data_IF_577680800115
#
_entry.id   IF_577680800115
#
_cell.length_a   1.000
_cell.length_b   1.000
_cell.length_c   1.000
_cell.angle_alpha   90.00
_cell.angle_beta   90.00
_cell.angle_gamma   90.00
#
_symmetry.space_group_name_H-M   'P 1'
#
loop_
_entity.id
_entity.type
_entity.pdbx_description
1 polymer ?
#
# COMPACT_ATOMS: atom_id res chain seq x y z
N UNK A 1 -20.44 -12.57 7.58
CA UNK A 1 -20.10 -11.46 6.75
C UNK A 1 -21.66 -11.09 6.67
N UNK A 2 -22.35 -11.39 5.81
CA UNK A 2 -23.93 -10.75 5.91
C UNK A 2 -24.39 -10.26 6.35
N UNK A 3 -24.58 -10.34 7.50
CA UNK A 3 -25.07 -9.19 8.95
C UNK A 3 -23.84 -8.81 9.24
N UNK A 4 -23.10 -8.39 9.06
CA UNK A 4 -22.41 -7.16 9.01
C UNK A 4 -22.11 -6.39 8.42
N UNK A 5 -22.70 -6.91 6.80
CA UNK A 5 -22.47 -6.21 5.59
C UNK A 5 -24.13 -4.87 5.84
N UNK A 6 -25.27 -5.74 6.73
CA UNK A 6 -26.01 -5.17 6.57
C UNK A 6 -26.26 -4.04 7.87
N UNK A 7 -25.58 -4.16 9.15
CA UNK A 7 -25.15 -3.29 9.94
C UNK A 7 -24.46 -2.36 9.50
N UNK A 8 -23.46 -2.03 8.16
CA UNK A 8 -22.91 -1.34 7.67
C UNK A 8 -23.50 -0.72 6.22
N UNK A 9 -24.43 -0.98 5.78
CA UNK A 9 -25.11 -0.54 4.35
C UNK A 9 -25.68 0.83 4.16
N UNK A 10 -25.98 1.00 5.95
CA UNK A 10 -26.20 2.70 6.01
C UNK A 10 -25.74 3.81 6.28
N UNK A 11 -23.78 3.12 6.22
CA UNK A 11 -23.37 4.28 6.96
C UNK A 11 -22.63 4.77 5.78
N UNK A 12 -22.38 6.11 6.04
CA UNK A 12 -21.82 6.95 4.88
C UNK A 12 -20.35 6.74 4.26
N UNK A 13 -19.75 6.15 5.32
CA UNK A 13 -17.92 5.70 5.40
C UNK A 13 -17.60 4.84 6.37
N UNK A 14 -17.50 3.53 5.60
CA UNK A 14 -16.84 2.68 6.65
C UNK A 14 -15.37 2.18 6.43
N UNK A 15 -14.77 2.63 7.58
CA UNK A 15 -13.34 2.16 7.57
C UNK A 15 -13.11 0.71 8.20
N UNK A 16 -11.88 -0.11 7.06
CA UNK A 16 -11.58 -1.41 7.71
C UNK A 16 -9.78 -1.14 7.38
N UNK A 17 -9.55 -1.57 8.78
CA UNK A 17 -8.18 -1.91 9.23
C UNK A 17 -8.04 -3.20 9.02
N UNK A 18 -6.48 -3.20 8.67
CA UNK A 18 -5.79 -4.47 8.40
C UNK A 18 -4.30 -4.45 8.98
N UNK A 19 -4.24 -5.58 8.71
CA UNK A 19 -2.15 -5.65 8.88
C UNK A 19 -1.81 -6.08 7.58
N UNK A 20 -1.06 -5.15 6.99
CA UNK A 20 -0.63 -5.20 5.94
C UNK A 20 0.25 -6.25 5.21
N UNK A 21 0.54 -7.09 5.94
CA UNK A 21 0.89 -9.17 5.77
C UNK A 21 -0.07 -10.10 5.43
N UNK A 22 -0.89 -9.46 6.02
CA UNK A 22 -2.35 -10.58 6.30
C UNK A 22 -3.14 -10.88 5.16
N UNK A 23 -3.21 -11.82 4.08
CA UNK A 23 -3.70 -11.98 2.68
C UNK A 23 -5.23 -12.46 3.39
N UNK A 24 -5.49 -12.70 4.56
CA UNK A 24 -6.97 -13.02 4.77
C UNK A 24 -7.76 -11.70 4.95
N UNK A 25 -6.90 -10.95 5.98
CA UNK A 25 -7.62 -9.84 5.81
C UNK A 25 -7.98 -9.06 4.97
N UNK A 26 -7.04 -8.97 3.55
CA UNK A 26 -7.50 -8.33 2.45
C UNK A 26 -8.49 -9.24 1.58
N UNK A 27 -8.53 -10.52 1.86
CA UNK A 27 -9.82 -10.86 1.02
C UNK A 27 -10.85 -10.86 1.69
N UNK A 28 -11.26 -10.44 3.27
CA UNK A 28 -12.46 -9.80 4.34
C UNK A 28 -12.44 -8.13 3.96
N UNK A 29 -11.26 -7.59 3.82
CA UNK A 29 -11.93 -6.38 3.07
C UNK A 29 -12.23 -6.31 1.89
N UNK A 30 -12.30 -7.11 0.90
CA UNK A 30 -13.15 -7.61 -0.56
C UNK A 30 -14.02 -7.52 -0.51
N UNK A 31 -14.34 -8.88 0.77
CA UNK A 31 -16.02 -8.83 0.59
C UNK A 31 -17.08 -8.44 1.52
N UNK A 32 -16.39 -7.00 2.18
CA UNK A 32 -16.74 -6.57 2.74
C UNK A 32 -17.08 -5.18 1.64
N UNK A 33 -16.50 -4.62 0.71
CA UNK A 33 -16.41 -4.03 -0.58
C UNK A 33 -17.54 -4.45 -1.18
N UNK A 34 -17.49 -5.47 -1.97
CA UNK A 34 -18.32 -6.56 -2.67
C UNK A 34 -19.72 -5.93 -2.24
N UNK A 35 -19.81 -6.60 -0.63
CA UNK A 35 -21.02 -6.52 -0.25
C UNK A 35 -21.59 -5.20 0.01
N UNK A 36 -21.10 -4.23 0.13
CA UNK A 36 -21.76 -2.66 0.17
C UNK A 36 -21.85 -2.24 -1.10
N UNK A 37 -21.17 -2.65 -2.45
CA UNK A 37 -21.66 -2.34 -3.74
C UNK A 37 -22.58 -2.82 -4.23
N UNK A 38 -22.63 -4.06 -3.66
CA UNK A 38 -24.23 -5.17 -4.17
C UNK A 38 -25.70 -4.38 -3.39
N UNK A 39 -25.03 -3.40 -2.38
CA UNK A 39 -26.36 -3.13 -2.03
C UNK A 39 -26.61 -1.33 -2.13
N UNK A 40 -25.70 -1.04 -3.18
CA UNK A 40 -25.26 0.28 -3.18
C UNK A 40 -24.25 0.76 -4.25
N UNK A 41 -24.35 0.65 -5.47
CA UNK A 41 -23.55 0.86 -6.32
C UNK A 41 -22.76 1.78 -6.31
N UNK A 42 -23.30 3.18 -5.67
CA UNK A 42 -23.07 4.30 -5.57
C UNK A 42 -21.83 4.63 -4.39
N UNK A 43 -20.91 4.06 -4.57
CA UNK A 43 -19.60 3.84 -3.68
C UNK A 43 -18.34 4.12 -4.13
N UNK A 44 -17.18 4.58 -3.73
CA UNK A 44 -15.85 4.62 -3.70
C UNK A 44 -14.57 4.06 -2.67
N UNK A 45 -13.66 3.57 -3.33
CA UNK A 45 -12.59 2.95 -2.37
C UNK A 45 -11.47 4.02 -2.55
N UNK A 46 -11.70 4.47 -0.79
CA UNK A 46 -10.66 4.94 -0.50
C UNK A 46 -9.71 4.21 -0.22
N UNK A 47 -8.11 4.33 -0.53
CA UNK A 47 -7.54 3.39 0.11
C UNK A 47 -5.78 4.01 0.41
N UNK A 48 -5.03 3.60 1.58
CA UNK A 48 -4.06 4.03 1.98
C UNK A 48 -2.64 3.66 1.25
N UNK A 49 -2.63 2.90 0.60
CA UNK A 49 -1.20 2.12 -0.41
C UNK A 49 -1.43 3.12 -1.53
N UNK A 50 -1.56 3.94 -1.65
CA UNK A 50 -1.46 5.14 -2.93
C UNK A 50 -1.75 6.67 -2.52
N UNK A 51 -0.75 7.06 -2.58
CA UNK A 51 -0.50 8.24 -2.40
C UNK A 51 -1.43 9.55 -3.36
N UNK A 52 -1.65 10.98 -2.74
CA UNK A 52 -2.64 11.68 -3.50
C UNK A 52 -2.00 11.75 -4.81
N UNK A 53 -0.60 12.22 -4.77
CA UNK A 53 -0.47 12.94 -6.14
C UNK A 53 -0.61 11.55 -7.19
N UNK A 54 -1.16 10.36 -7.29
CA UNK A 54 -0.69 9.46 -7.79
C UNK A 54 -2.50 9.04 -8.51
N UNK A 55 -3.09 10.08 -7.75
CA UNK A 55 -5.18 10.48 -8.18
C UNK A 55 -5.35 9.93 -9.77
N UNK A 56 -4.69 10.96 -10.75
CA UNK A 56 -4.98 11.04 -12.04
C UNK A 56 -4.55 9.32 -12.48
N UNK A 57 -3.39 8.62 -12.32
CA UNK A 57 -3.30 7.47 -12.68
C UNK A 57 -4.16 6.44 -12.16
N UNK A 58 -4.89 6.65 -11.15
CA UNK A 58 -5.88 6.24 -10.52
C UNK A 58 -7.52 5.65 -11.59
N UNK A 59 -7.85 7.00 -11.92
CA UNK A 59 -8.79 7.73 -12.33
C UNK A 59 -8.84 6.88 -13.77
N UNK A 60 -7.15 6.95 -14.74
CA UNK A 60 -6.92 6.35 -15.60
C UNK A 60 -7.29 4.84 -16.09
N UNK A 61 -6.47 4.17 -14.66
CA UNK A 61 -7.06 2.87 -14.84
C UNK A 61 -8.20 1.97 -14.53
N UNK A 62 -8.99 2.82 -13.62
CA UNK A 62 -10.23 2.60 -13.43
C UNK A 62 -11.53 2.53 -14.89
N UNK A 63 -11.34 4.05 -15.23
CA UNK A 63 -11.43 4.27 -16.87
C UNK A 63 -10.83 3.05 -17.83
N UNK A 64 -9.87 2.50 -17.91
CA UNK A 64 -9.59 1.68 -18.95
C UNK A 64 -8.45 2.25 -19.63
N UNK A 65 -8.16 3.16 -19.36
CA UNK A 65 -7.32 3.76 -20.46
C UNK A 65 -5.89 3.96 -20.22
N UNK A 66 -5.17 3.05 -19.16
CA UNK A 66 -3.88 2.61 -18.92
C UNK A 66 -4.26 0.88 -18.51
N UNK A 67 -3.20 0.25 -18.29
CA UNK A 67 -3.30 -1.28 -18.11
C UNK A 67 -3.03 -0.87 -16.39
N UNK A 68 -2.87 -2.48 -15.74
CA UNK A 68 -2.57 -2.54 -14.54
C UNK A 68 -1.15 -2.14 -14.17
N UNK A 69 -0.03 -2.76 -15.28
CA UNK A 69 1.39 -2.54 -15.15
C UNK A 69 1.61 -1.42 -15.70
N UNK A 70 0.80 -0.20 -16.47
CA UNK A 70 0.68 1.12 -16.10
C UNK A 70 0.65 1.77 -14.92
N UNK A 71 -0.31 1.67 -14.42
CA UNK A 71 -1.04 2.16 -13.40
C UNK A 71 0.17 1.69 -11.92
N UNK A 72 0.63 0.57 -12.00
CA UNK A 72 1.74 0.57 -10.73
C UNK A 72 2.78 1.25 -11.05
N UNK A 73 3.13 0.90 -12.77
CA UNK A 73 4.53 2.07 -12.46
C UNK A 73 4.47 3.42 -12.20
N UNK A 74 3.36 4.03 -12.46
CA UNK A 74 3.41 5.57 -12.72
C UNK A 74 2.79 5.72 -11.48
N UNK A 75 2.07 5.30 -10.47
CA UNK A 75 1.69 5.80 -8.87
C UNK A 75 3.25 4.85 -8.63
N UNK A 76 3.89 4.37 -8.82
CA UNK A 76 5.70 4.05 -7.80
C UNK A 76 5.00 3.10 -6.65
N UNK A 77 4.07 2.32 -6.76
CA UNK A 77 3.77 1.36 -6.31
C UNK A 77 4.73 0.76 -5.67
N UNK A 78 5.48 0.21 -6.27
CA UNK A 78 6.48 -1.00 -5.34
C UNK A 78 8.06 -0.14 -4.63
N UNK A 79 7.99 1.06 -5.32
CA UNK A 79 9.10 2.21 -4.81
C UNK A 79 8.40 3.04 -3.21
N UNK A 80 7.11 3.11 -3.37
CA UNK A 80 6.51 3.91 -2.05
C UNK A 80 5.50 2.97 -1.03
N UNK A 81 5.42 2.09 -1.74
CA UNK A 81 4.48 1.00 -0.84
C UNK A 81 5.08 0.01 -0.30
N UNK A 82 5.76 -0.83 -0.97
CA UNK A 82 6.38 -2.08 -1.32
C UNK A 82 6.24 -3.23 -0.48
N UNK A 83 5.13 -3.33 -0.21
CA UNK A 83 4.38 -4.67 0.55
C UNK A 83 4.10 -5.35 -1.29
N UNK A 84 4.03 -6.58 -1.08
CA UNK A 84 3.67 -7.20 -1.94
C UNK A 84 1.99 -6.91 -2.73
N UNK A 85 2.29 -6.46 -4.08
CA UNK A 85 1.06 -6.05 -4.47
C UNK A 85 -0.35 -7.26 -4.54
N UNK A 86 0.51 -8.55 -4.89
CA UNK A 86 -0.96 -9.34 -4.63
C UNK A 86 -2.13 -9.46 -3.68
N UNK A 87 -1.15 -8.90 -2.32
CA UNK A 87 -2.23 -8.90 -0.96
C UNK A 87 -3.08 -7.85 -1.54
N UNK A 88 -3.20 -7.03 -2.54
CA UNK A 88 -3.93 -5.83 -2.72
C UNK A 88 -4.97 -5.80 -3.92
N UNK A 89 -4.30 -6.59 -4.84
CA UNK A 89 -4.51 -6.47 -6.22
C UNK A 89 -5.99 -7.10 -6.10
N UNK A 90 -6.84 -7.85 -5.69
CA UNK A 90 -7.87 -8.71 -5.36
C UNK A 90 -8.74 -7.62 -5.48
N UNK A 91 -8.88 -6.60 -4.03
CA UNK A 91 -9.54 -5.11 -4.30
C UNK A 91 -9.84 -4.26 -5.17
N UNK A 92 -7.92 -3.82 -5.62
CA UNK A 92 -7.89 -3.56 -6.82
C UNK A 92 -8.67 -3.68 -8.19
N UNK A 93 -8.08 -4.77 -8.26
CA UNK A 93 -8.94 -5.60 -9.41
C UNK A 93 -10.71 -5.02 -9.83
N UNK A 94 -11.27 -5.88 -8.68
CA UNK A 94 -12.40 -5.63 -8.27
C UNK A 94 -12.99 -4.06 -8.46
N UNK A 95 -12.37 -3.39 -7.95
CA UNK A 95 -12.74 -1.56 -7.87
C UNK A 95 -12.47 -1.38 -9.48
N UNK A 96 -11.68 -1.70 -10.25
CA UNK A 96 -11.64 -1.79 -11.94
C UNK A 96 -12.31 -2.37 -12.25
N UNK A 97 -12.99 -3.44 -12.59
CA UNK A 97 -13.81 -4.76 -13.31
C UNK A 97 -15.33 -3.73 -12.92
N UNK A 98 -15.40 -3.00 -11.57
CA UNK A 98 -17.35 -2.77 -11.62
C UNK A 98 -16.94 -0.99 -11.68
N UNK A 99 -16.30 -0.38 -12.26
CA UNK A 99 -16.27 0.97 -12.29
C UNK A 99 -16.58 1.78 -11.04
N UNK A 100 -15.50 1.18 -9.99
CA UNK A 100 -15.34 1.61 -8.57
C UNK A 100 -14.44 3.12 -8.64
N UNK A 101 -14.77 4.02 -8.17
CA UNK A 101 -13.42 5.34 -8.01
C UNK A 101 -12.25 4.87 -6.85
N UNK A 102 -11.09 4.58 -7.39
CA UNK A 102 -10.46 4.31 -6.19
C UNK A 102 -9.70 5.77 -6.07
N UNK A 103 -9.74 6.31 -4.51
CA UNK A 103 -9.13 7.61 -4.17
C UNK A 103 -7.75 7.53 -3.16
N UNK A 104 -6.90 7.76 -3.63
CA UNK A 104 -5.29 8.01 -3.27
C UNK A 104 -5.82 8.72 -2.13
N UNK A 105 -5.40 8.04 -0.73
CA UNK A 105 -6.15 9.26 0.20
C UNK A 105 -4.42 9.50 0.68
N UNK A 106 -3.47 8.78 1.09
CA UNK A 106 -2.55 8.96 1.64
C UNK A 106 -1.69 10.37 1.43
N UNK A 107 -0.63 10.95 2.02
CA UNK A 107 0.84 11.98 1.97
C UNK A 107 1.55 11.40 1.41
N UNK A 108 2.11 12.50 0.26
CA UNK A 108 3.10 12.48 -0.70
C UNK A 108 4.30 11.89 0.22
N UNK A 109 5.45 11.23 -0.22
CA UNK A 109 6.39 10.55 0.48
C UNK A 109 7.11 11.65 0.80
N UNK A 110 7.44 12.34 -0.12
CA UNK A 110 8.31 13.82 -0.52
C UNK A 110 8.21 14.70 0.91
N UNK A 111 6.96 14.70 0.98
CA UNK A 111 6.75 15.70 2.60
C UNK A 111 6.94 14.68 3.80
N UNK A 112 6.28 13.66 3.33
CA UNK A 112 6.29 12.84 4.93
C UNK A 112 8.12 12.48 5.49
N UNK A 113 8.98 12.60 4.61
CA UNK A 113 10.30 12.35 4.70
C UNK A 113 10.57 13.77 5.10
N UNK A 114 10.22 14.66 4.49
CA UNK A 114 10.70 16.07 4.95
C UNK A 114 10.56 16.53 6.25
N UNK A 115 9.29 16.07 6.84
CA UNK A 115 8.61 16.39 8.16
C UNK A 115 9.05 15.45 9.10
N UNK A 116 9.86 14.15 8.87
CA UNK A 116 10.94 13.23 9.34
C UNK A 116 12.46 13.87 9.79
N UNK A 117 12.75 14.95 9.28
CA UNK A 117 14.19 15.50 9.11
C UNK A 117 13.80 16.55 10.07
N UNK A 118 12.93 17.44 9.33
CA UNK A 118 12.74 18.93 10.17
C UNK A 118 11.49 19.04 10.80
N UNK A 119 10.82 18.41 11.28
CA UNK A 119 9.54 18.45 11.84
C UNK A 119 8.75 19.42 10.75
N UNK A 120 7.35 19.22 11.32
CA UNK A 120 6.12 20.50 10.39
C UNK A 120 6.91 21.68 10.83
N UNK A 121 7.09 22.14 12.07
CA UNK A 121 7.72 23.61 11.57
C UNK A 121 8.78 24.24 10.88
N UNK A 122 9.51 22.83 10.90
CA UNK A 122 10.81 23.07 10.08
C UNK A 122 10.31 23.33 8.54
N UNK A 123 9.18 23.36 7.91
CA UNK A 123 8.74 23.23 6.84
C UNK A 123 8.94 24.49 6.34
N UNK A 124 9.25 24.69 4.82
CA UNK A 124 8.91 25.65 3.97
C UNK A 124 7.12 26.35 4.08
N UNK A 125 6.93 27.66 3.61
CA UNK A 125 6.08 27.50 3.49
C UNK A 125 4.96 26.81 2.15
N UNK A 126 5.65 26.91 1.02
CA UNK A 126 5.14 25.92 0.17
C UNK A 126 4.95 24.36 0.41
N UNK A 127 5.32 23.45 1.72
CA UNK A 127 5.57 22.61 1.93
C UNK A 127 4.66 22.32 2.65
N UNK A 128 4.38 23.16 3.51
CA UNK A 128 3.53 23.60 4.78
C UNK A 128 1.65 23.72 4.19
N UNK A 129 1.42 23.96 2.48
CA UNK A 129 0.67 24.36 2.16
C UNK A 129 0.00 23.09 1.44
N UNK A 130 0.78 21.94 1.92
CA UNK A 130 0.87 20.69 1.18
C UNK A 130 -0.43 19.45 2.44
N UNK A 131 -0.03 20.33 3.84
CA UNK A 131 -0.06 19.52 4.93
C UNK A 131 -1.34 20.06 5.19
N UNK A 132 -2.30 19.12 5.70
CA UNK A 132 -3.66 20.03 6.28
C UNK A 132 -3.22 20.15 7.85
N UNK A 133 -4.58 20.61 8.55
CA UNK A 133 -4.64 21.35 9.75
C UNK A 133 -3.98 19.78 10.25
N UNK A 134 -3.47 19.67 11.24
CA UNK A 134 -2.49 18.83 12.32
C UNK A 134 -3.38 19.01 13.91
N UNK A 135 -4.41 18.35 14.36
CA UNK A 135 -5.04 18.09 15.33
C UNK A 135 -4.00 17.03 16.26
N UNK A 136 -3.42 18.08 16.95
CA UNK A 136 -2.57 17.44 18.50
C UNK A 136 -3.35 17.43 19.84
N UNK A 137 -5.04 17.26 20.01
CA UNK A 137 -5.88 17.50 20.82
C UNK A 137 -5.55 15.61 21.86
N UNK A 138 -5.21 14.75 20.95
CA UNK A 138 -5.92 13.62 21.62
C UNK A 138 -4.44 12.98 22.06
N UNK A 139 -4.30 13.45 23.41
CA UNK A 139 -2.70 12.64 24.29
C UNK A 139 -2.89 11.13 24.47
N UNK A 140 -3.86 10.32 24.21
CA UNK A 140 -4.06 9.35 24.84
C UNK A 140 -3.55 8.53 23.59
N UNK A 141 -3.71 9.10 21.88
CA UNK A 141 -3.50 8.64 20.45
C UNK A 141 -1.51 8.97 20.97
N UNK A 142 -1.43 10.67 21.18
CA UNK A 142 0.34 10.37 21.49
C UNK A 142 0.32 9.49 22.50
N UNK A 143 0.24 9.13 23.31
CA UNK A 143 1.00 8.54 24.24
C UNK A 143 1.12 7.13 24.14
N UNK A 144 0.07 6.58 23.44
CA UNK A 144 0.08 4.90 22.31
C UNK A 144 1.28 4.65 21.50
N UNK A 145 0.91 6.18 20.32
CA UNK A 145 2.32 6.41 19.53
C UNK A 145 3.30 6.01 20.32
N UNK A 146 3.68 6.62 21.35
CA UNK A 146 4.92 7.06 21.92
C UNK A 146 5.56 5.36 22.79
N UNK A 147 4.35 4.67 23.16
CA UNK A 147 5.03 3.27 23.58
C UNK A 147 5.41 2.47 22.62
N UNK A 148 4.60 2.87 21.14
CA UNK A 148 4.97 1.94 20.10
C UNK A 148 6.19 2.48 19.09
N UNK A 149 6.36 3.70 19.31
CA UNK A 149 7.82 4.00 18.88
C UNK A 149 9.15 3.89 19.76
N UNK A 150 8.56 3.47 21.05
CA UNK A 150 9.91 3.11 22.43
C UNK A 150 9.91 1.41 22.07
N UNK A 151 9.30 0.81 21.28
CA UNK A 151 9.25 -0.61 20.65
C UNK A 151 9.90 -0.87 19.71
N UNK A 152 10.30 -0.18 18.62
CA UNK A 152 11.55 -0.13 17.66
C UNK A 152 12.48 0.13 17.67
N UNK A 153 13.36 -1.01 16.79
CA UNK A 153 14.79 -0.81 16.71
C UNK A 153 15.22 0.60 16.28
N UNK A 154 16.24 1.34 17.32
CA UNK A 154 16.95 2.76 16.45
C UNK A 154 15.95 4.28 17.02
N UNK A 155 14.45 3.59 18.04
CA UNK A 155 14.12 4.63 18.72
C UNK A 155 14.97 5.78 19.23
N UNK A 156 15.84 5.34 19.83
CA UNK A 156 16.81 6.28 20.76
C UNK A 156 17.47 7.28 19.73
N UNK A 157 17.66 7.13 18.58
CA UNK A 157 18.16 8.15 17.90
C UNK A 157 17.43 8.78 17.21
N UNK A 158 15.82 8.53 16.99
CA UNK A 158 15.12 9.56 16.64
C UNK A 158 14.29 10.23 17.16
N UNK A 159 13.67 11.47 16.75
CA UNK A 159 12.57 12.14 17.60
C UNK A 159 11.53 11.82 17.80
N UNK A 160 10.84 11.60 19.02
CA UNK A 160 9.19 11.11 19.06
C UNK A 160 8.34 11.90 18.46
N UNK A 161 8.82 13.53 18.39
CA UNK A 161 8.36 14.52 18.18
C UNK A 161 7.77 14.71 16.23
N UNK A 162 9.10 14.14 15.54
CA UNK A 162 9.34 14.17 14.84
C UNK A 162 8.29 12.65 14.24
N UNK A 163 8.46 11.58 14.61
CA UNK A 163 7.89 10.45 14.30
C UNK A 163 6.19 10.94 14.40
N UNK A 164 5.58 11.26 15.68
CA UNK A 164 4.72 11.73 15.89
C UNK A 164 3.70 12.81 14.67
N UNK A 165 4.55 13.79 14.48
CA UNK A 165 4.28 14.49 13.43
C UNK A 165 3.89 13.97 11.55
N UNK A 166 5.00 12.91 11.75
CA UNK A 166 4.70 12.06 10.05
C UNK A 166 3.62 11.30 10.73
N UNK A 167 2.63 10.69 11.63
CA UNK A 167 2.07 9.82 12.06
C UNK A 167 0.44 10.73 11.74
N UNK A 168 0.56 11.77 12.42
CA UNK A 168 -0.54 12.97 12.45
C UNK A 168 -0.78 13.43 11.03
N UNK A 169 0.17 13.14 10.12
CA UNK A 169 0.43 13.79 8.92
C UNK A 169 -0.23 13.26 7.78
N UNK A 170 -0.45 11.70 8.11
CA UNK A 170 -1.08 10.44 7.53
C UNK A 170 -2.41 10.57 7.34
N UNK A 171 -2.75 10.31 9.00
CA UNK A 171 -3.80 10.19 9.51
C UNK A 171 -4.89 11.48 9.19
N UNK A 172 -4.26 12.54 8.88
CA UNK A 172 -4.74 13.81 8.73
C UNK A 172 -5.40 14.03 7.11
N UNK A 173 -4.29 13.70 6.21
CA UNK A 173 -4.15 13.54 5.03
C UNK A 173 -5.32 12.65 4.59
N UNK A 174 -5.06 11.72 5.19
CA UNK A 174 -6.19 10.55 4.77
C UNK A 174 -7.52 10.73 4.80
N UNK A 175 -7.91 11.18 6.24
CA UNK A 175 -8.81 12.05 6.42
C UNK A 175 -9.85 12.83 5.71
N UNK A 176 -8.90 13.82 5.21
CA UNK A 176 -8.94 15.43 4.37
C UNK A 176 -9.18 14.48 3.13
N UNK A 177 -8.56 14.04 2.57
CA UNK A 177 -8.82 13.72 1.22
C UNK A 177 -10.13 12.93 1.01
N UNK A 178 -10.85 12.11 2.03
CA UNK A 178 -11.72 11.13 1.49
C UNK A 178 -12.92 12.27 2.12
N UNK A 179 -12.90 13.00 3.13
CA UNK A 179 -13.45 14.45 3.51
C UNK A 179 -13.79 15.25 1.95
N UNK A 180 -12.91 15.69 1.83
CA UNK A 180 -13.03 16.53 0.46
C UNK A 180 -13.44 15.58 -1.08
N UNK A 181 -12.83 14.32 -1.12
CA UNK A 181 -13.96 13.71 -2.08
C UNK A 181 -15.35 13.32 -2.37
N UNK A 182 -15.96 13.09 -0.78
CA UNK A 182 -17.33 13.06 -0.20
C UNK A 182 -17.98 14.75 -0.39
N UNK A 183 -17.47 15.43 0.05
CA UNK A 183 -18.11 16.17 -0.35
C UNK A 183 -18.77 17.28 -1.94
N UNK A 184 -17.29 17.03 -2.36
CA UNK A 184 -17.79 16.96 -4.19
C UNK A 184 -18.18 16.07 -4.66
N UNK A 185 -18.63 14.54 -3.69
CA UNK A 185 -19.67 13.66 -4.51
C UNK A 185 -20.73 13.79 -3.24
N UNK A 186 -21.50 14.21 -2.84
CA UNK A 186 -22.38 14.42 -1.97
C UNK A 186 -23.26 12.89 -1.84
N UNK A 187 -23.76 11.96 -3.04
CA UNK A 187 -24.72 11.28 -3.36
C UNK A 187 -23.46 10.00 -2.67
N UNK A 188 -22.58 10.10 -2.57
CA UNK A 188 -21.67 8.88 -2.69
C UNK A 188 -21.27 8.22 -1.48
N UNK A 189 -21.11 6.83 -1.24
CA UNK A 189 -20.53 6.40 -0.10
C UNK A 189 -18.90 5.52 0.14
N UNK A 190 -18.10 5.84 0.86
CA UNK A 190 -16.63 5.07 0.92
C UNK A 190 -16.79 4.41 1.86
N UNK A 191 -16.13 3.16 1.17
CA UNK A 191 -15.20 2.42 2.02
C UNK A 191 -13.63 2.42 2.04
N UNK A 192 -13.17 2.93 2.83
CA UNK A 192 -11.94 3.58 3.57
C UNK A 192 -10.85 2.11 4.12
N UNK A 193 -9.75 1.71 3.25
CA UNK A 193 -8.59 0.64 3.68
C UNK A 193 -7.46 0.93 4.07
N UNK A 194 -7.82 0.80 5.20
CA UNK A 194 -5.97 1.22 5.70
C UNK A 194 -5.62 0.54 7.23
N UNK A 195 -4.20 0.45 7.17
CA UNK A 195 -3.82 -0.20 8.29
C UNK A 195 -4.70 -0.04 9.42
N UNK A 196 -4.77 -1.16 10.38
CA UNK A 196 -5.11 -0.78 11.65
C UNK A 196 -5.21 0.18 13.14
N UNK A 197 -3.32 0.34 12.70
CA UNK A 197 -2.93 1.85 13.44
C UNK A 197 -3.68 2.98 13.19
N UNK A 198 -4.37 3.12 11.97
CA UNK A 198 -5.26 4.29 11.59
C UNK A 198 -6.31 4.31 12.21
N UNK A 199 -7.10 3.16 11.99
CA UNK A 199 -8.69 3.27 12.24
C UNK A 199 -8.73 3.09 14.20
N UNK A 200 -7.82 1.64 14.60
CA UNK A 200 -8.44 1.54 15.93
C UNK A 200 -8.60 2.35 16.90
N UNK A 201 -9.25 2.24 17.92
CA UNK A 201 -9.96 3.31 19.21
C UNK A 201 -10.89 4.25 18.20
N UNK A 202 -10.56 4.30 16.86
CA UNK A 202 -10.92 5.88 16.40
C UNK A 202 -9.90 7.20 16.40
N UNK A 203 -9.07 6.69 16.75
CA UNK A 203 -7.86 7.78 17.09
C UNK A 203 -7.38 8.18 16.13
N UNK A 204 -6.89 7.66 14.80
CA UNK A 204 -6.49 7.95 14.00
C UNK A 204 -7.59 8.80 12.66
N UNK A 205 -7.49 8.16 11.43
CA UNK A 205 -8.26 8.67 10.42
C UNK A 205 -10.07 8.67 11.05
N UNK A 206 -10.76 7.82 11.53
CA UNK A 206 -12.23 7.91 11.65
C UNK A 206 -12.65 9.43 12.71
N UNK A 207 -11.84 9.46 13.93
CA UNK A 207 -12.06 11.17 14.46
C UNK A 207 -11.78 12.12 13.54
N UNK A 208 -10.66 12.21 13.13
CA UNK A 208 -9.87 13.25 11.87
C UNK A 208 -11.07 13.29 10.60
N UNK A 209 -12.02 12.16 10.33
CA UNK A 209 -12.83 12.24 9.23
C UNK A 209 -14.12 12.67 9.70
N UNK A 210 -14.57 12.88 10.94
CA UNK A 210 -15.99 12.90 11.92
C UNK A 210 -15.44 14.31 12.14
N UNK A 211 -14.01 14.77 12.37
CA UNK A 211 -14.55 16.84 12.68
C UNK A 211 -14.72 17.11 11.25
N UNK A 212 -14.60 16.34 10.16
CA UNK A 212 -14.71 16.94 9.31
C UNK A 212 -15.75 17.02 8.32
N UNK A 213 -16.41 15.96 8.82
CA UNK A 213 -17.54 15.78 8.64
C UNK A 213 -18.62 15.28 9.45
N UNK A 214 -19.17 16.35 10.42
CA UNK A 214 -19.62 15.72 11.54
C UNK A 214 -21.25 14.75 11.19
N UNK A 215 -21.62 15.17 10.55
CA UNK A 215 -23.18 14.72 10.26
C UNK A 215 -23.13 13.04 9.31
N UNK A 216 -21.66 12.66 9.40
CA UNK A 216 -21.99 11.74 8.72
C UNK A 216 -21.76 10.31 9.53
N UNK A 217 -22.24 9.29 9.07
CA UNK A 217 -22.75 7.73 9.91
C UNK A 217 -20.99 7.03 9.75
N UNK A 218 -20.53 6.62 10.31
CA UNK A 218 -19.04 6.46 10.07
C UNK A 218 -18.98 5.26 11.22
N UNK A 219 -18.26 4.26 10.62
CA UNK A 219 -18.18 2.93 11.11
C UNK A 219 -16.41 2.69 10.84
N UNK A 220 -16.26 1.55 11.61
CA UNK A 220 -14.87 1.60 12.03
C UNK A 220 -15.42 -0.26 12.18
N UNK A 221 -14.20 -1.29 11.28
CA UNK A 221 -13.87 -2.25 11.10
C UNK A 221 -12.92 -3.08 11.89
N UNK A 222 -12.28 -3.56 12.47
CA UNK A 222 -10.72 -4.21 12.51
C UNK A 222 -11.00 -5.59 12.59
N UNK A 223 -9.67 -6.21 12.12
CA UNK A 223 -9.66 -7.62 12.00
C UNK A 223 -9.14 -7.96 13.92
N UNK A 224 -9.57 -8.97 14.25
CA UNK A 224 -9.18 -9.76 15.67
C UNK A 224 -8.63 -10.93 15.86
N UNK A 225 -7.24 -11.00 16.12
CA UNK A 225 -6.55 -12.10 16.17
C UNK A 225 -7.03 -13.79 17.33
N UNK A 226 -7.78 -13.31 18.11
CA UNK A 226 -8.29 -14.42 18.45
C UNK A 226 -7.86 -14.41 20.25
N UNK A 227 -7.19 -13.58 20.86
CA UNK A 227 -6.70 -14.22 21.78
C UNK A 227 -6.68 -13.25 22.76
N UNK A 228 -6.94 -12.31 22.34
CA UNK A 228 -7.52 -11.18 23.76
C UNK A 228 -8.50 -10.29 22.80
N UNK A 229 -9.47 -9.83 23.30
CA UNK A 229 -10.71 -9.18 22.08
C UNK A 229 -11.01 -7.85 23.20
N UNK A 230 -10.34 -6.68 22.66
CA UNK A 230 -10.52 -5.77 23.08
C UNK A 230 -11.79 -4.99 22.14
N UNK A 231 -13.03 -5.06 22.94
CA UNK A 231 -14.33 -4.71 22.16
C UNK A 231 -14.30 -3.20 21.75
N UNK A 232 -13.10 -2.45 22.58
CA UNK A 232 -12.78 -0.90 22.03
C UNK A 232 -12.53 -0.51 21.01
N UNK A 233 -11.63 -1.63 20.48
CA UNK A 233 -10.74 -1.33 19.50
C UNK A 233 -11.63 -0.71 17.30
N UNK A 234 -12.67 -0.96 17.93
CA UNK A 234 -13.60 -0.94 16.75
C UNK A 234 -14.88 -1.25 16.83
N UNK A 235 -15.88 -0.02 15.99
CA UNK A 235 -17.72 -0.41 16.22
C UNK A 235 -17.90 -1.96 16.02
N UNK A 236 -17.16 -2.94 15.21
CA UNK A 236 -16.60 -4.04 14.94
C UNK A 236 -15.61 -4.74 14.68
N UNK A 237 -15.96 -5.97 15.49
CA UNK A 237 -14.40 -6.74 15.39
C UNK A 237 -15.11 -7.98 14.61
N UNK A 238 -13.97 -8.25 13.18
CA UNK A 238 -14.24 -9.42 12.57
C UNK A 238 -12.99 -10.52 12.51
N UNK A 239 -13.00 -12.09 12.78
CA UNK A 239 -12.15 -12.96 12.75
C UNK A 239 -12.15 -13.52 11.85
N UNK A 240 -10.88 -13.39 11.06
CA UNK A 240 -10.43 -13.75 9.52
C UNK A 240 -10.37 -14.78 9.58
N UNK A 241 -11.30 -15.92 8.98
CA UNK A 241 -10.35 -17.69 8.86
C UNK A 241 -8.74 -16.93 8.40
N UNK A 242 -7.89 -17.74 8.79
CA UNK A 242 -6.60 -17.92 8.20
C UNK A 242 -6.69 -18.31 6.60
N UNK A 243 -5.76 -17.60 5.96
CA UNK A 243 -5.26 -17.83 4.60
C UNK A 243 -3.63 -17.03 4.22
N UNK A 244 -3.46 -17.98 3.84
CA UNK A 244 -2.17 -17.36 3.17
C UNK A 244 -2.08 -16.84 1.68
N UNK A 245 -1.18 -15.61 1.36
CA UNK A 245 -0.75 -15.70 0.21
C UNK A 245 0.04 -16.39 -0.75
N UNK A 246 -0.41 -16.90 -1.66
CA UNK A 246 0.07 -17.80 -2.39
C UNK A 246 1.33 -17.84 -3.08
N UNK A 247 3.00 -18.72 -2.40
CA UNK A 247 4.24 -18.29 -2.85
C UNK A 247 4.60 -17.41 -4.13
N UNK A 248 5.45 -16.70 -4.30
CA UNK A 248 5.55 -16.38 -5.51
C UNK A 248 6.94 -17.12 -6.16
N UNK A 249 7.01 -17.33 -7.19
CA UNK A 249 8.66 -17.60 -7.99
C UNK A 249 9.33 -16.67 -8.10
N UNK A 250 10.64 -17.47 -6.68
CA UNK A 250 11.97 -15.92 -6.58
C UNK A 250 12.88 -16.62 -7.38
N UNK A 251 13.51 -15.46 -7.76
CA UNK A 251 14.92 -15.53 -8.45
C UNK A 251 16.13 -15.98 -7.85
N UNK A 252 15.93 -15.13 -6.48
CA UNK A 252 16.72 -15.30 -5.29
C UNK A 252 18.17 -14.55 -6.02
N UNK A 253 17.45 -12.83 -6.12
CA UNK A 253 18.36 -12.23 -6.17
C UNK A 253 17.80 -10.75 -5.37
N UNK A 254 19.40 -10.18 -4.74
CA UNK A 254 19.05 -9.34 -4.07
C UNK A 254 19.44 -7.95 -5.18
N UNK A 255 18.29 -6.58 -5.35
CA UNK A 255 18.27 -5.88 -6.63
C UNK A 255 18.50 -4.73 -6.05
N UNK A 256 18.78 -3.48 -6.79
CA UNK A 256 18.74 -2.09 -6.86
C UNK A 256 18.86 -1.66 -8.23
N UNK A 257 18.37 -0.62 -7.65
CA UNK A 257 17.85 0.35 -9.23
C UNK A 257 19.01 1.34 -9.24
N UNK A 258 19.52 1.48 -10.37
CA UNK A 258 20.47 2.43 -11.13
C UNK A 258 19.93 3.17 -11.93
N UNK A 259 20.47 4.24 -12.85
CA UNK A 259 20.59 4.59 -13.99
C UNK A 259 20.36 4.00 -14.94
N UNK A 260 21.27 2.54 -15.02
CA UNK A 260 21.19 1.96 -15.75
C UNK A 260 20.30 1.00 -15.93
N UNK A 261 18.99 0.59 -15.05
CA UNK A 261 18.34 -0.30 -14.61
C UNK A 261 18.20 -0.77 -13.62
N UNK A 262 17.57 -2.89 -13.68
CA UNK A 262 17.48 -3.63 -12.39
C UNK A 262 19.16 -3.83 -12.47
N UNK A 263 20.04 -3.99 -11.56
CA UNK A 263 21.41 -4.13 -11.53
C UNK A 263 21.42 -5.63 -9.99
N UNK A 264 22.00 -6.39 -10.35
CA UNK A 264 22.17 -7.31 -9.18
C UNK A 264 22.98 -6.73 -8.24
N UNK A 265 22.85 -6.76 -6.95
CA UNK A 265 23.46 -6.44 -5.82
C UNK A 265 24.24 -7.74 -5.25
N UNK A 266 23.12 -8.66 -5.20
CA UNK A 266 24.08 -10.07 -4.47
C UNK A 266 22.68 -11.01 -4.84
N UNK A 267 23.42 -12.31 -4.85
CA UNK A 267 22.79 -13.31 -5.33
C UNK A 267 22.78 -14.14 -4.02
N UNK A 268 21.40 -15.21 -3.67
CA UNK A 268 21.38 -15.61 -2.53
C UNK A 268 22.01 -17.40 -2.41
N UNK A 269 22.06 -17.96 -1.47
CA UNK A 269 23.06 -19.32 -1.52
C UNK A 269 21.69 -19.60 -2.16
N UNK A 270 21.84 -20.87 -2.73
CA UNK A 270 20.95 -22.03 -3.32
C UNK A 270 19.77 -21.47 -4.09
N UNK A 271 20.09 -20.38 -4.79
CA UNK A 271 19.41 -19.22 -5.40
C UNK A 271 18.69 -20.13 -7.06
N UNK A 272 17.77 -19.93 -7.97
CA UNK A 272 17.38 -20.54 -9.12
C UNK A 272 18.75 -19.55 -10.03
N UNK A 273 18.67 -18.12 -9.22
CA UNK A 273 19.28 -17.35 -10.67
C UNK A 273 21.07 -17.61 -10.19
N UNK A 274 21.41 -17.94 -9.44
CA UNK A 274 22.88 -18.49 -8.93
C UNK A 274 23.24 -19.61 -9.76
N UNK A 275 22.07 -20.75 -9.27
CA UNK A 275 22.46 -22.24 -10.57
C UNK A 275 22.59 -21.90 -11.95
N UNK A 276 22.28 -20.90 -12.48
CA UNK A 276 21.64 -20.18 -13.78
C UNK A 276 22.95 -19.48 -14.23
N UNK A 277 24.02 -19.20 -13.11
CA UNK A 277 25.12 -18.20 -13.48
C UNK A 277 24.88 -16.94 -13.41
N UNK A 278 23.79 -16.38 -12.90
CA UNK A 278 23.83 -15.14 -12.25
C UNK A 278 24.94 -14.96 -11.59
N UNK A 279 25.18 -13.68 -11.87
CA UNK A 279 26.53 -12.99 -11.03
C UNK A 279 25.99 -11.35 -10.57
N UNK A 280 26.38 -11.21 -9.27
CA UNK A 280 26.68 -9.80 -8.78
C UNK A 280 27.25 -8.78 -9.30
N UNK A 281 26.30 -7.87 -10.33
CA UNK A 281 26.89 -6.70 -10.64
C UNK A 281 26.13 -7.16 -12.52
N UNK A 282 25.44 -8.23 -12.86
CA UNK A 282 24.45 -8.06 -13.99
C UNK A 282 23.15 -7.30 -13.79
N UNK A 283 23.34 -6.59 -15.12
CA UNK A 283 22.19 -5.97 -15.59
C UNK A 283 20.78 -6.71 -16.17
N UNK A 284 19.86 -6.85 -15.08
CA UNK A 284 18.55 -7.58 -15.97
C UNK A 284 18.10 -6.53 -16.85
N UNK A 285 17.72 -7.31 -17.71
CA UNK A 285 16.93 -6.70 -19.18
C UNK A 285 15.90 -7.29 -19.68
N UNK A 286 15.42 -8.61 -19.44
CA UNK A 286 14.40 -9.09 -19.70
C UNK A 286 14.02 -10.21 -18.82
N UNK A 287 12.55 -10.23 -19.02
CA UNK A 287 12.13 -11.74 -18.29
C UNK A 287 11.20 -12.61 -19.50
N UNK A 288 11.57 -13.21 -19.94
CA UNK A 288 10.65 -14.50 -21.06
C UNK A 288 10.57 -13.57 -22.36
N UNK A 289 11.48 -12.48 -22.65
CA UNK A 289 11.50 -11.54 -23.84
C UNK A 289 10.91 -10.55 -23.70
N UNK A 290 10.27 -10.30 -22.50
CA UNK A 290 9.60 -8.87 -21.95
C UNK A 290 10.23 -8.57 -21.52
N UNK A 291 10.79 -6.74 -22.06
CA UNK A 291 11.85 -5.91 -21.33
C UNK A 291 11.46 -5.26 -19.60
N UNK A 292 12.61 -5.37 -19.14
CA UNK A 292 12.50 -4.97 -17.47
C UNK A 292 13.23 -3.80 -17.46
N UNK A 293 13.10 -2.69 -18.29
CA UNK A 293 13.49 -1.49 -17.78
C UNK A 293 13.68 -0.90 -16.32
N UNK A 294 12.88 -0.70 -15.39
CA UNK A 294 12.15 -0.85 -13.80
C UNK A 294 12.46 -1.98 -12.93
N UNK A 295 12.63 -1.67 -11.59
CA UNK A 295 12.28 -2.33 -10.86
C UNK A 295 10.60 -3.41 -10.71
N UNK A 296 9.68 -1.96 -11.02
CA UNK A 296 8.37 -2.06 -11.43
C UNK A 296 8.00 -3.31 -12.53
N UNK A 297 8.63 -2.76 -13.46
CA UNK A 297 8.61 -3.86 -14.60
C UNK A 297 9.10 -4.99 -14.45
N UNK A 298 10.35 -5.74 -13.87
CA UNK A 298 10.49 -6.45 -13.55
C UNK A 298 9.07 -7.55 -12.54
N UNK A 299 8.84 -6.73 -11.39
CA UNK A 299 8.36 -7.34 -10.15
C UNK A 299 6.93 -7.73 -11.18
N UNK A 300 5.93 -6.63 -12.20
CA UNK A 300 5.26 -7.08 -13.22
C UNK A 300 5.13 -8.25 -14.07
N UNK A 301 6.52 -8.68 -14.65
CA UNK A 301 6.79 -9.93 -15.27
C UNK A 301 6.72 -10.79 -14.50
N UNK A 302 7.24 -10.71 -13.13
CA UNK A 302 7.20 -11.91 -12.22
C UNK A 302 5.73 -12.11 -11.22
N UNK A 303 5.11 -11.15 -11.35
CA UNK A 303 3.43 -10.93 -10.61
C UNK A 303 3.01 -12.29 -10.60
N UNK A 304 3.09 -12.79 -11.67
CA UNK A 304 1.99 -14.34 -11.55
C UNK A 304 2.70 -15.99 -11.62
N UNK A 305 4.23 -15.67 -11.62
CA UNK A 305 5.04 -16.58 -11.54
C UNK A 305 4.69 -17.43 -10.21
N UNK A 306 5.30 -18.53 -9.83
CA UNK A 306 5.31 -19.60 -9.09
C UNK A 306 6.54 -20.37 -9.08
N UNK A 307 6.47 -21.01 -7.37
CA UNK A 307 7.35 -21.96 -7.31
C UNK A 307 7.43 -23.05 -8.04
N UNK A 308 8.71 -23.29 -8.76
CA UNK A 308 8.86 -24.48 -10.56
C UNK A 308 8.52 -24.04 -11.92
N UNK A 309 7.77 -22.62 -12.03
CA UNK A 309 7.81 -21.68 -13.40
C UNK A 309 9.32 -21.61 -14.06
N UNK A 310 8.90 -22.56 -15.39
CA UNK A 310 10.18 -21.84 -15.87
C UNK A 310 10.48 -20.69 -16.14
N UNK A 311 11.44 -19.99 -16.18
CA UNK A 311 11.76 -18.41 -17.11
C UNK A 311 13.36 -18.28 -17.38
N UNK A 312 13.39 -17.74 -18.57
CA UNK A 312 14.13 -17.16 -19.34
C UNK A 312 15.02 -15.43 -18.90
N UNK A 313 15.78 -15.50 -18.37
CA UNK A 313 15.89 -14.33 -17.67
C UNK A 313 17.44 -13.66 -18.81
N UNK A 314 16.90 -12.10 -18.95
CA UNK A 314 17.85 -11.84 -20.19
C UNK A 314 18.89 -10.54 -19.68
N UNK A 315 20.44 -11.05 -19.52
CA UNK A 315 21.05 -9.81 -18.57
C UNK A 315 22.19 -9.29 -19.20
N UNK A 316 22.67 -8.54 -19.13
CA UNK A 316 23.99 -7.71 -19.58
C UNK A 316 24.88 -8.25 -18.48
N UNK A 317 26.05 -8.39 -18.95
CA UNK A 317 27.19 -8.84 -17.66
C UNK A 317 28.62 -7.62 -18.64
N UNK A 318 28.88 -6.99 -17.74
CA UNK A 318 30.40 -6.10 -18.06
C UNK A 318 31.29 -6.92 -18.33
N UNK A 319 32.35 -6.66 -19.56
CA UNK A 319 33.30 -7.07 -19.64
C UNK A 319 34.23 -6.45 -19.36
N UNK A 320 35.66 -7.30 -18.77
CA UNK A 320 36.67 -6.22 -18.52
C UNK A 320 37.40 -5.67 -19.67
N UNK A 321 37.27 -5.88 -20.59
CA UNK A 321 37.21 -4.95 -22.11
C UNK A 321 36.10 -5.08 -23.27
N UNK A 322 35.19 -3.88 -24.02
CA UNK A 322 34.46 -3.82 -25.14
C UNK A 322 33.07 -3.62 -24.13
N UNK A 323 32.44 -3.72 -25.28
CA UNK A 323 31.34 -3.77 -24.94
C UNK A 323 30.16 -4.45 -24.15
N UNK A 324 29.30 -4.17 -23.37
CA UNK A 324 28.66 -5.23 -22.20
C UNK A 324 27.96 -6.54 -22.91
N UNK A 325 28.46 -7.52 -22.72
CA UNK A 325 27.40 -8.91 -23.37
C UNK A 325 25.89 -9.18 -22.73
N UNK A 326 24.82 -9.13 -24.24
CA UNK A 326 24.14 -9.78 -23.51
C UNK A 326 24.07 -11.07 -23.32
N UNK A 327 23.26 -11.75 -22.33
CA UNK A 327 23.22 -13.21 -22.16
C UNK A 327 22.07 -13.82 -21.92
N UNK A 328 21.71 -14.86 -21.90
CA UNK A 328 20.11 -15.15 -21.41
C UNK A 328 20.34 -16.72 -20.45
N UNK A 329 19.49 -16.96 -19.47
CA UNK A 329 20.17 -17.98 -18.61
C UNK A 329 18.62 -18.70 -18.54
N UNK A 330 18.42 -19.86 -18.79
CA UNK A 330 17.10 -20.56 -18.20
C UNK A 330 16.56 -20.75 -16.78
N UNK A 331 16.20 -20.79 -16.09
CA UNK A 331 16.44 -21.26 -14.61
C UNK A 331 14.31 -21.80 -14.15
N UNK A 332 14.61 -22.53 -12.75
CA UNK A 332 13.67 -22.65 -12.47
C UNK A 332 13.26 -21.93 -11.09
N UNK A 333 12.16 -21.37 -11.05
CA UNK A 333 12.02 -20.69 -9.97
C UNK A 333 11.70 -21.53 -8.38
N UNK A 334 12.31 -21.07 -7.62
CA UNK A 334 11.65 -21.15 -5.95
C UNK A 334 10.82 -20.68 -5.61
#
# INVERSE_FOLDING_TARGET
MQSLIGKLADRRVVLVGETHTRFDHHLQQLAILRGLHQRNPNIALGVEWFQSPAQPHLDDFVAGRISEAEMLERTGYFDRWRFDYRLYRPVILYAKENGIPIVALNAAVEITNRISEVGIAGLTPDEQAKVPDIDRSNTVYAEHLKQFFAQHPGGEKRSFDRFLDVQLTWDETMADTAARYLRENPGRRMVVMAGSGHIANRWGIPDRLQRRLPDAAIATVVFADGKEVNERLADYLVFSPEAELPQAGLLGLYLETTGEGVKVRSVADDSAAGAAGIKTGDLLVAVDGQAVPSYSALRMAMLNMKPGDKVRLGYQRKALFGEPAEKTAELVLK
#
